data_IF_418332720046
#
_entry.id   IF_418332720046
#
_cell.length_a   1.000
_cell.length_b   1.000
_cell.length_c   1.000
_cell.angle_alpha   90.00
_cell.angle_beta   90.00
_cell.angle_gamma   90.00
#
_symmetry.space_group_name_H-M   'P 1'
#
loop_
_entity.id
_entity.type
_entity.pdbx_description
1 polymer ?
#
# COMPACT_ATOMS: atom_id res chain seq x y z
N UNK A 1 -19.92 -9.85 -0.46
CA UNK A 1 -19.00 -9.45 -0.56
C UNK A 1 -18.19 -8.84 -1.59
N UNK A 2 -17.90 -7.50 -1.89
CA UNK A 2 -17.71 -6.30 -2.38
C UNK A 2 -16.27 -6.23 -2.26
N UNK A 3 -15.31 -7.21 -2.55
CA UNK A 3 -13.77 -6.85 -2.74
C UNK A 3 -13.42 -5.47 -3.55
N UNK A 4 -13.14 -4.70 -2.76
CA UNK A 4 -12.67 -3.17 -3.89
C UNK A 4 -11.00 -3.80 -3.59
N UNK A 5 -10.58 -4.32 -4.46
CA UNK A 5 -9.38 -4.72 -4.92
C UNK A 5 -8.53 -4.13 -5.88
N UNK A 6 -7.60 -3.26 -5.59
CA UNK A 6 -7.21 -2.29 -6.55
C UNK A 6 -5.77 -3.52 -7.42
N UNK A 7 -6.51 -4.08 -8.11
CA UNK A 7 -5.26 -5.26 -8.64
C UNK A 7 -3.79 -4.35 -8.63
N UNK A 8 -3.16 -5.45 -8.22
CA UNK A 8 -1.33 -5.09 -8.56
C UNK A 8 -1.17 -5.62 -9.57
N UNK A 9 -0.88 -4.95 -11.15
CA UNK A 9 -0.34 -5.63 -11.67
C UNK A 9 1.18 -5.43 -11.71
N UNK A 10 1.86 -6.15 -10.80
CA UNK A 10 3.31 -6.10 -11.32
C UNK A 10 3.87 -7.47 -12.78
N UNK A 11 4.46 -6.49 -13.64
CA UNK A 11 4.99 -7.51 -14.96
C UNK A 11 6.31 -7.85 -14.31
N UNK A 12 6.29 -9.26 -14.56
CA UNK A 12 7.11 -10.13 -14.10
C UNK A 12 8.46 -9.85 -15.53
N UNK A 13 9.42 -9.26 -14.90
CA UNK A 13 10.89 -9.23 -15.86
C UNK A 13 11.87 -10.10 -15.18
N UNK A 14 11.58 -10.94 -16.38
CA UNK A 14 12.34 -12.51 -16.69
C UNK A 14 13.42 -11.64 -17.00
N UNK A 15 14.60 -11.96 -15.62
CA UNK A 15 16.41 -11.79 -16.10
C UNK A 15 16.74 -13.53 -15.89
N UNK A 16 17.78 -13.88 -16.04
CA UNK A 16 18.13 -15.27 -16.17
C UNK A 16 18.98 -15.47 -15.56
N UNK A 17 18.88 -16.87 -15.10
CA UNK A 17 19.77 -18.06 -14.91
C UNK A 17 21.53 -17.68 -13.79
N UNK A 18 21.48 -18.04 -12.86
CA UNK A 18 22.44 -18.67 -11.70
C UNK A 18 22.37 -19.90 -11.65
N UNK A 19 23.32 -20.62 -12.31
CA UNK A 19 22.91 -22.54 -11.80
C UNK A 19 22.90 -22.69 -10.43
N UNK A 20 22.08 -23.33 -9.76
CA UNK A 20 21.75 -24.70 -9.27
C UNK A 20 21.69 -25.54 -9.31
N UNK A 21 22.27 -26.56 -9.73
CA UNK A 21 21.70 -28.24 -9.74
C UNK A 21 20.76 -28.60 -9.99
N UNK A 22 19.98 -28.62 -11.42
CA UNK A 22 18.81 -29.24 -11.82
C UNK A 22 18.43 -30.66 -12.06
N UNK A 23 18.43 -31.71 -10.80
CA UNK A 23 18.15 -33.02 -10.87
C UNK A 23 17.51 -33.17 -12.10
N UNK A 24 18.46 -34.26 -13.36
CA UNK A 24 17.65 -34.72 -14.00
C UNK A 24 16.37 -36.21 -13.86
N UNK A 25 15.13 -35.63 -13.68
CA UNK A 25 14.45 -36.74 -13.64
C UNK A 25 14.48 -37.00 -15.14
N UNK A 26 14.15 -38.53 -14.96
CA UNK A 26 14.05 -39.42 -16.06
C UNK A 26 13.19 -39.09 -16.72
N UNK A 27 12.48 -39.08 -18.35
CA UNK A 27 10.76 -38.66 -18.96
C UNK A 27 9.41 -39.62 -18.27
N UNK A 28 10.04 -40.81 -17.38
CA UNK A 28 8.69 -41.54 -17.04
C UNK A 28 8.18 -40.74 -15.38
N UNK A 29 9.43 -40.46 -14.63
CA UNK A 29 8.79 -39.31 -13.42
C UNK A 29 8.11 -38.00 -13.62
N UNK A 30 7.95 -37.75 -15.04
CA UNK A 30 7.51 -36.11 -15.12
C UNK A 30 6.08 -36.62 -14.64
N UNK A 31 5.45 -37.96 -15.64
CA UNK A 31 3.99 -38.48 -15.41
C UNK A 31 3.01 -38.58 -14.03
N UNK A 32 4.46 -38.66 -13.16
CA UNK A 32 3.31 -38.70 -11.79
C UNK A 32 4.15 -37.29 -11.08
N UNK A 33 4.56 -36.55 -11.37
CA UNK A 33 5.16 -35.05 -11.09
C UNK A 33 4.17 -34.11 -10.55
N UNK A 34 2.94 -34.41 -9.93
CA UNK A 34 1.97 -33.45 -9.14
C UNK A 34 3.01 -32.35 -8.69
N UNK A 35 3.18 -31.10 -9.18
CA UNK A 35 3.55 -30.19 -8.17
C UNK A 35 3.05 -30.01 -7.22
N UNK A 36 3.77 -29.99 -6.01
CA UNK A 36 2.77 -30.21 -4.60
C UNK A 36 1.98 -28.77 -4.60
N UNK A 37 0.32 -28.99 -4.99
CA UNK A 37 -0.10 -27.83 -4.81
C UNK A 37 0.19 -27.68 -3.27
N UNK A 38 0.94 -26.40 -3.38
CA UNK A 38 1.04 -25.98 -2.06
C UNK A 38 -0.68 -25.38 -1.49
N UNK A 39 -1.00 -26.01 -0.85
CA UNK A 39 -2.42 -24.99 -0.62
C UNK A 39 -2.55 -23.62 -0.14
N UNK A 40 -3.31 -22.94 -1.42
CA UNK A 40 -3.46 -21.62 -1.54
C UNK A 40 -4.29 -21.63 -0.24
N UNK A 41 -3.61 -20.71 0.72
CA UNK A 41 -4.49 -20.59 1.83
C UNK A 41 -4.43 -19.11 1.92
N UNK A 42 -6.20 -18.94 1.03
CA UNK A 42 -6.90 -17.71 0.65
C UNK A 42 -6.91 -16.80 2.22
N UNK A 43 -6.41 -17.43 2.94
CA UNK A 43 -6.55 -16.61 4.77
C UNK A 43 -5.08 -15.05 3.94
N UNK A 44 -6.13 -14.05 4.08
CA UNK A 44 -5.06 -13.18 4.14
C UNK A 44 -4.89 -12.81 5.90
N UNK A 45 -3.64 -12.59 6.17
CA UNK A 45 -2.55 -12.65 7.52
C UNK A 45 -2.77 -11.27 7.88
N UNK A 46 -3.46 -10.34 8.69
CA UNK A 46 -3.31 -9.86 9.33
C UNK A 46 -2.53 -9.37 10.80
N UNK A 47 -1.20 -8.75 10.64
CA UNK A 47 -0.18 -8.35 12.05
C UNK A 47 -0.12 -7.38 12.40
N UNK A 48 -0.01 -6.67 13.25
CA UNK A 48 0.98 -5.76 13.31
C UNK A 48 2.52 -5.32 13.08
N UNK A 49 2.68 -3.93 12.59
CA UNK A 49 3.97 -3.91 11.89
C UNK A 49 4.74 -4.49 12.71
N UNK A 50 6.19 -5.40 12.14
CA UNK A 50 6.97 -6.29 13.40
C UNK A 50 8.18 -4.92 13.12
N UNK A 51 9.45 -4.57 13.65
CA UNK A 51 10.50 -3.67 14.04
C UNK A 51 11.21 -3.62 12.28
N UNK A 52 11.05 -4.20 11.60
CA UNK A 52 11.60 -3.98 10.03
C UNK A 52 10.57 -3.80 9.22
N UNK A 53 9.47 -3.61 9.29
CA UNK A 53 8.44 -3.03 8.84
C UNK A 53 8.38 -1.45 9.28
N UNK A 54 8.82 -1.29 10.54
CA UNK A 54 8.03 0.04 11.31
C UNK A 54 9.58 0.72 10.72
N UNK A 55 10.79 0.39 10.69
CA UNK A 55 11.96 0.91 10.24
C UNK A 55 11.65 1.37 8.82
N UNK A 56 11.63 0.35 7.95
CA UNK A 56 11.24 0.83 6.72
C UNK A 56 10.33 1.63 6.49
N UNK A 57 9.02 2.14 7.46
CA UNK A 57 8.33 3.56 7.20
C UNK A 57 8.75 4.57 7.14
N UNK A 58 9.07 4.38 8.61
CA UNK A 58 9.77 5.41 9.31
C UNK A 58 11.26 6.31 8.16
N UNK A 59 11.98 5.13 7.24
CA UNK A 59 12.93 5.55 6.91
C UNK A 59 12.24 6.46 5.48
N UNK A 60 11.25 6.17 5.39
CA UNK A 60 10.76 6.41 3.75
C UNK A 60 9.87 8.14 4.16
N UNK A 61 9.51 8.01 5.28
CA UNK A 61 8.83 9.28 6.29
C UNK A 61 10.40 10.16 6.05
N UNK A 62 11.55 9.59 6.42
CA UNK A 62 12.99 10.88 6.28
C UNK A 62 12.89 10.39 4.82
N UNK A 63 12.86 10.00 4.24
CA UNK A 63 13.50 9.96 2.14
C UNK A 63 12.76 11.45 2.07
N UNK A 64 11.09 11.37 2.23
CA UNK A 64 10.16 12.58 2.26
C UNK A 64 10.26 14.05 2.67
N UNK A 65 10.70 14.07 3.63
CA UNK A 65 11.42 15.05 4.55
C UNK A 65 12.58 16.13 4.01
N UNK A 66 13.39 14.92 4.13
CA UNK A 66 14.82 15.43 3.00
C UNK A 66 14.52 15.61 1.46
N UNK A 67 13.56 15.31 0.74
CA UNK A 67 13.00 16.20 -0.56
C UNK A 67 12.07 17.59 0.02
N UNK A 68 11.14 17.24 0.52
CA UNK A 68 10.80 18.82 1.02
C UNK A 68 11.72 19.53 1.69
N UNK A 69 12.79 19.20 2.27
CA UNK A 69 13.77 20.53 2.80
C UNK A 69 14.49 21.08 1.78
N UNK A 70 15.16 19.95 0.82
CA UNK A 70 15.71 20.22 -0.06
C UNK A 70 15.34 21.47 -0.92
N UNK A 71 13.65 21.40 -1.75
CA UNK A 71 13.11 21.95 -2.42
C UNK A 71 12.35 22.85 -1.56
N UNK A 72 11.82 22.95 -0.50
CA UNK A 72 10.30 23.50 -0.18
C UNK A 72 10.92 24.53 1.31
N UNK A 73 12.40 24.07 1.85
CA UNK A 73 12.66 24.87 2.86
C UNK A 73 12.30 23.96 4.13
N UNK A 74 10.96 23.28 3.96
CA UNK A 74 10.29 22.72 4.87
C UNK A 74 11.18 21.01 5.49
N UNK A 75 11.29 21.09 6.53
CA UNK A 75 12.01 20.55 7.65
C UNK A 75 11.47 19.31 7.95
N UNK A 76 9.90 19.15 7.55
CA UNK A 76 9.18 17.99 8.20
C UNK A 76 7.72 18.05 8.12
N UNK A 77 7.33 17.15 7.61
CA UNK A 77 5.43 16.84 7.32
C UNK A 77 4.72 16.88 9.23
N UNK A 78 3.75 17.18 8.70
CA UNK A 78 2.94 16.94 10.53
C UNK A 78 2.01 15.71 10.41
N UNK A 79 2.02 14.95 9.44
CA UNK A 79 1.15 13.45 9.05
C UNK A 79 -0.14 13.67 9.07
N UNK A 80 -0.42 15.50 8.84
CA UNK A 80 -2.21 15.62 9.22
C UNK A 80 -2.36 16.16 7.77
N UNK A 81 -3.61 16.90 7.50
CA UNK A 81 -4.50 17.11 6.76
C UNK A 81 -3.92 18.92 6.08
N UNK A 82 -3.52 19.33 6.60
CA UNK A 82 -2.41 20.44 6.10
C UNK A 82 -1.34 20.36 5.08
N UNK A 83 -1.31 18.91 5.35
CA UNK A 83 0.53 18.49 4.18
C UNK A 83 -0.31 18.28 2.89
N UNK A 84 -1.83 17.81 3.03
CA UNK A 84 -2.13 17.76 1.34
C UNK A 84 -1.63 18.94 0.51
N UNK A 85 -1.71 19.96 0.84
CA UNK A 85 -0.94 21.31 0.29
C UNK A 85 0.49 21.25 -0.27
N UNK A 86 1.22 20.92 0.97
CA UNK A 86 2.60 20.34 0.56
C UNK A 86 2.35 19.22 -0.41
N UNK A 87 1.64 18.14 -0.26
CA UNK A 87 1.48 17.16 -1.12
C UNK A 87 1.23 17.90 -2.87
N UNK A 88 0.20 18.17 -2.89
CA UNK A 88 -0.15 19.23 -4.09
C UNK A 88 1.61 19.85 -4.60
N UNK A 89 1.92 20.79 -3.95
CA UNK A 89 3.05 21.87 -4.05
C UNK A 89 4.13 21.18 -4.65
N UNK A 90 4.35 19.77 -4.49
CA UNK A 90 5.65 18.70 -4.90
C UNK A 90 5.24 18.28 -5.92
N UNK A 91 3.69 17.75 -6.70
CA UNK A 91 3.36 17.16 -7.39
C UNK A 91 3.36 18.84 -9.10
N UNK A 92 3.40 19.90 -8.34
CA UNK A 92 2.70 20.75 -9.49
C UNK A 92 3.72 21.29 -9.49
N UNK A 93 5.24 21.64 -8.61
CA UNK A 93 6.65 21.95 -8.74
C UNK A 93 7.46 20.80 -9.54
N UNK A 94 6.35 19.39 -10.14
CA UNK A 94 7.21 18.62 -10.44
C UNK A 94 8.80 17.96 -10.04
N UNK A 95 8.80 17.69 -8.33
CA UNK A 95 9.50 17.96 -7.89
C UNK A 95 10.35 16.59 -7.57
N UNK A 96 9.45 15.48 -8.28
CA UNK A 96 9.98 13.89 -8.43
C UNK A 96 9.84 13.86 -10.13
N UNK A 97 10.56 12.81 -10.69
CA UNK A 97 10.62 12.56 -11.44
C UNK A 97 9.54 10.89 -12.13
N UNK A 98 8.85 10.70 -13.42
CA UNK A 98 8.02 9.56 -13.31
C UNK A 98 8.80 8.21 -12.67
N UNK A 99 9.81 7.87 -12.72
CA UNK A 99 10.80 6.74 -12.43
C UNK A 99 11.18 6.58 -11.51
N UNK A 100 11.08 7.64 -10.28
CA UNK A 100 11.25 7.72 -8.80
C UNK A 100 10.19 6.98 -8.00
N UNK A 101 9.53 5.99 -8.13
CA UNK A 101 8.93 5.09 -7.78
C UNK A 101 9.30 5.32 -5.72
N UNK A 102 10.46 4.83 -6.10
CA UNK A 102 10.67 5.31 -4.00
C UNK A 102 10.09 6.32 -3.51
N UNK A 103 10.27 7.88 -4.41
CA UNK A 103 9.95 8.66 -3.93
C UNK A 103 8.38 9.10 -3.48
N UNK A 104 7.72 8.35 -4.66
CA UNK A 104 6.10 8.49 -4.69
C UNK A 104 6.21 7.91 -4.15
N UNK A 105 6.56 6.43 -3.53
CA UNK A 105 5.77 5.67 -2.41
C UNK A 105 6.21 5.96 -1.25
N UNK A 106 7.46 7.27 -0.90
CA UNK A 106 7.55 7.58 0.16
C UNK A 106 6.42 8.77 0.31
N UNK A 107 6.21 9.52 -0.72
CA UNK A 107 4.90 10.81 -0.37
C UNK A 107 3.58 9.33 -0.07
N UNK A 108 3.38 8.45 -0.57
CA UNK A 108 2.59 7.71 -0.36
C UNK A 108 2.17 7.27 1.04
N UNK A 109 3.21 7.02 1.90
CA UNK A 109 3.26 6.66 3.03
C UNK A 109 2.87 8.27 3.93
N UNK A 110 3.69 9.00 3.83
CA UNK A 110 3.12 10.68 4.39
C UNK A 110 1.65 10.50 4.11
N UNK A 111 0.94 10.48 3.28
CA UNK A 111 -0.58 10.71 2.96
C UNK A 111 -1.12 9.59 3.91
N UNK A 112 -0.59 8.30 3.77
CA UNK A 112 -1.27 7.25 4.57
C UNK A 112 -1.10 7.83 5.96
N UNK A 113 -0.20 8.33 6.71
CA UNK A 113 -0.36 8.98 8.21
C UNK A 113 -1.57 9.85 8.31
N UNK A 114 -1.44 11.07 7.12
CA UNK A 114 -2.75 11.91 7.03
C UNK A 114 -4.19 10.82 7.14
N UNK A 115 -4.09 10.32 6.14
CA UNK A 115 -5.22 9.25 6.45
C UNK A 115 -5.62 8.67 7.91
N UNK A 116 -4.63 7.81 8.75
CA UNK A 116 -4.56 7.11 9.71
C UNK A 116 -4.72 8.39 10.71
N UNK A 117 -4.27 9.62 10.97
CA UNK A 117 -4.82 10.32 11.85
C UNK A 117 -6.00 10.85 11.94
N UNK A 118 -6.40 11.18 10.49
CA UNK A 118 -7.60 11.98 10.17
C UNK A 118 -8.92 10.93 10.50
N UNK A 119 -8.70 9.62 9.98
CA UNK A 119 -9.90 8.88 10.49
C UNK A 119 -9.54 7.78 11.46
N UNK A 120 -8.61 7.95 12.38
CA UNK A 120 -8.44 6.60 13.14
C UNK A 120 -7.53 5.51 12.77
N UNK A 121 -7.16 5.19 11.75
CA UNK A 121 -6.84 4.25 11.28
C UNK A 121 -4.89 4.03 11.76
N UNK A 122 -5.06 2.67 11.60
CA UNK A 122 -3.88 1.93 12.04
C UNK A 122 -3.18 1.28 11.39
N UNK A 123 -1.62 1.31 10.93
CA UNK A 123 -0.96 0.30 10.07
C UNK A 123 -0.63 -0.84 10.22
N UNK A 124 -1.09 -1.64 9.55
CA UNK A 124 -1.22 -3.08 9.59
C UNK A 124 0.18 -3.47 8.67
N UNK A 125 1.11 -4.78 9.12
CA UNK A 125 1.17 -5.77 8.35
C UNK A 125 0.07 -6.58 7.25
N UNK A 126 -0.02 -6.31 6.18
CA UNK A 126 -1.11 -7.49 5.22
C UNK A 126 -0.82 -8.29 4.74
N UNK A 127 -0.64 -9.72 4.67
CA UNK A 127 -0.17 -10.61 3.87
C UNK A 127 -1.30 -11.17 3.32
N UNK A 128 -0.91 -11.65 2.01
CA UNK A 128 -2.00 -12.07 1.00
C UNK A 128 -1.51 -13.32 0.00
N UNK A 129 -1.59 -13.97 -0.90
CA UNK A 129 -1.10 -14.36 -1.84
C UNK A 129 -0.05 -14.15 -2.51
N UNK A 130 0.20 -12.64 -3.06
CA UNK A 130 1.13 -12.03 -3.70
C UNK A 130 2.30 -11.48 -2.72
N UNK A 131 2.23 -11.72 -1.49
CA UNK A 131 3.16 -11.61 -0.17
C UNK A 131 2.13 -10.85 0.85
N UNK A 132 4.04 -9.68 1.23
CA UNK A 132 3.57 -9.01 2.60
C UNK A 132 3.59 -7.46 2.33
N UNK A 133 2.30 -6.43 2.48
CA UNK A 133 2.00 -5.53 2.53
C UNK A 133 1.93 -4.87 3.68
N UNK A 134 1.97 -3.26 3.40
CA UNK A 134 1.53 -2.39 4.93
C UNK A 134 0.17 -2.21 4.06
N UNK A 135 -0.66 -1.90 5.30
CA UNK A 135 -1.69 -0.88 5.06
C UNK A 135 -2.30 -0.37 5.99
N UNK A 136 -3.37 0.48 5.72
CA UNK A 136 -4.31 1.06 7.27
C UNK A 136 -5.30 0.36 7.37
N UNK A 137 -5.51 0.08 8.49
CA UNK A 137 -6.74 -0.87 8.87
C UNK A 137 -7.67 -0.03 9.86
N UNK A 138 -8.99 -0.20 9.46
CA UNK A 138 -10.45 0.80 10.43
C UNK A 138 -10.21 -0.51 11.52
N UNK A 139 -10.18 -0.17 12.92
CA UNK A 139 -9.62 -1.26 14.08
C UNK A 139 -9.46 -2.52 13.89
N UNK A 140 -10.47 -3.28 13.79
CA UNK A 140 -10.46 -5.00 14.08
C UNK A 140 -11.28 -5.11 12.48
N UNK A 141 -12.26 -4.18 11.55
CA UNK A 141 -12.84 -4.69 10.40
C UNK A 141 -11.91 -5.29 9.31
N UNK A 142 -12.50 -6.00 8.36
CA UNK A 142 -12.05 -6.35 6.97
C UNK A 142 -11.63 -5.01 6.14
N UNK A 143 -11.26 -3.80 6.32
CA UNK A 143 -11.46 -2.97 5.83
C UNK A 143 -10.30 -2.43 5.82
N UNK A 144 -8.98 -1.87 4.93
CA UNK A 144 -7.78 -1.88 4.34
C UNK A 144 -7.66 -0.70 3.31
N UNK A 145 -6.72 -0.02 3.62
CA UNK A 145 -6.03 1.15 2.25
C UNK A 145 -4.73 1.03 1.85
N UNK A 146 -4.40 0.90 0.99
CA UNK A 146 -3.18 0.68 0.80
C UNK A 146 -2.28 2.01 0.15
N UNK A 147 -1.89 3.19 1.14
CA UNK A 147 -1.53 4.06 0.32
C UNK A 147 -0.42 4.25 -0.49
N UNK A 148 0.94 3.75 0.24
CA UNK A 148 2.00 3.43 -0.42
C UNK A 148 2.20 3.46 -1.87
N UNK A 149 1.10 3.13 -2.60
CA UNK A 149 1.15 3.15 -4.14
C UNK A 149 0.58 3.79 -4.59
N UNK A 150 -0.57 4.73 -4.46
CA UNK A 150 -1.19 5.63 -4.88
C UNK A 150 -0.95 5.90 -6.01
N UNK A 151 0.95 7.00 -5.54
CA UNK A 151 0.85 7.76 -6.23
C UNK A 151 1.82 6.92 -7.57
N UNK A 152 2.48 6.36 -7.22
CA UNK A 152 3.63 6.08 -8.12
C UNK A 152 2.74 5.04 -9.26
N UNK A 153 1.23 3.99 -9.24
CA UNK A 153 0.64 3.65 -9.71
C UNK A 153 -0.36 4.45 -10.97
N UNK A 154 -0.42 6.11 -10.29
CA UNK A 154 -0.78 7.59 -11.16
C UNK A 154 -0.38 7.58 -12.21
N UNK A 155 0.82 7.72 -12.09
CA UNK A 155 2.46 8.04 -12.71
C UNK A 155 2.70 7.12 -13.19
N UNK A 156 3.00 5.75 -13.07
CA UNK A 156 2.92 4.85 -14.05
C UNK A 156 2.17 4.64 -15.12
N UNK A 157 0.73 4.63 -15.01
CA UNK A 157 -0.20 4.85 -15.56
C UNK A 157 -0.29 6.24 -16.71
N UNK A 158 0.48 7.18 -16.63
CA UNK A 158 0.38 8.97 -16.87
C UNK A 158 -1.21 9.27 -16.66
N UNK A 159 -1.68 9.13 -15.49
CA UNK A 159 -3.15 9.59 -14.49
C UNK A 159 -2.63 10.62 -14.10
N UNK A 160 -3.24 12.20 -13.99
CA UNK A 160 -3.01 13.30 -13.53
C UNK A 160 -3.19 13.06 -12.23
N UNK A 161 -2.06 13.50 -11.35
CA UNK A 161 -3.05 13.75 -9.95
C UNK A 161 -3.16 14.88 -9.75
N UNK A 162 -4.19 14.86 -8.80
CA UNK A 162 -4.71 16.07 -7.77
C UNK A 162 -4.86 15.45 -6.29
N UNK A 163 -3.86 15.93 -5.68
CA UNK A 163 -3.94 15.29 -3.70
C UNK A 163 -4.95 16.04 -3.30
N UNK A 164 -5.70 16.68 -3.37
CA UNK A 164 -7.14 17.33 -2.50
C UNK A 164 -8.45 16.02 -3.63
N UNK A 165 -8.60 16.41 -4.74
CA UNK A 165 -9.24 15.44 -4.62
C UNK A 165 -9.31 13.87 -4.58
N UNK A 166 -8.16 13.61 -4.73
CA UNK A 166 -7.03 12.12 -4.31
C UNK A 166 -8.08 11.90 -2.72
N UNK A 167 -7.78 13.15 -1.79
CA UNK A 167 -8.02 13.34 -0.56
C UNK A 167 -9.45 12.83 -0.24
N UNK A 168 -10.40 13.71 -0.85
CA UNK A 168 -11.74 14.24 -0.72
C UNK A 168 -12.11 12.38 -1.70
N UNK A 169 -11.80 12.29 -2.35
CA UNK A 169 -12.28 10.53 -2.88
C UNK A 169 -12.47 9.38 -1.79
N UNK A 170 -11.00 9.10 -1.52
CA UNK A 170 -10.53 8.45 -0.55
C UNK A 170 -11.14 8.42 0.57
N UNK A 171 -11.19 10.03 1.37
CA UNK A 171 -12.10 9.73 2.66
C UNK A 171 -13.36 9.79 2.64
N UNK A 172 -14.32 10.09 1.55
CA UNK A 172 -15.84 9.68 1.27
C UNK A 172 -15.64 8.14 1.43
N UNK A 173 -14.87 7.41 0.33
CA UNK A 173 -14.68 6.17 0.93
C UNK A 173 -14.21 5.48 2.05
N UNK A 174 -13.78 6.44 2.80
CA UNK A 174 -13.35 5.61 4.28
C UNK A 174 -14.39 6.15 5.19
N UNK A 175 -15.51 6.90 5.22
CA UNK A 175 -16.44 6.96 5.57
C UNK A 175 -17.46 6.05 5.01
N UNK A 176 -17.52 5.74 4.13
CA UNK A 176 -18.57 4.96 3.68
C UNK A 176 -18.49 3.91 4.39
N UNK A 177 -17.46 2.98 4.43
CA UNK A 177 -16.85 1.34 5.19
C UNK A 177 -17.29 1.83 6.29
N UNK A 178 -16.44 2.99 6.92
CA UNK A 178 -17.35 3.13 8.45
C UNK A 178 -18.28 3.25 8.42
N UNK A 179 -19.42 3.80 8.09
CA UNK A 179 -20.65 3.40 8.30
C UNK A 179 -21.24 1.99 8.22
N UNK A 180 -21.17 1.20 6.82
CA UNK A 180 -21.36 0.07 6.60
C UNK A 180 -21.11 -0.66 7.98
N UNK A 181 -19.69 -0.56 8.36
CA UNK A 181 -19.20 -0.98 9.33
C UNK A 181 -20.45 -1.12 10.91
N UNK A 182 -20.44 -0.24 11.00
CA UNK A 182 -20.89 0.16 11.83
C UNK A 182 -22.84 0.12 12.36
N UNK A 183 -23.03 -0.36 10.82
CA UNK A 183 -24.36 -1.10 10.61
C UNK A 183 -24.67 -2.36 10.54
N UNK A 184 -23.73 -3.11 10.62
CA UNK A 184 -23.36 -4.16 10.67
C UNK A 184 -23.65 -5.02 12.02
N UNK A 185 -22.49 -4.20 12.57
CA UNK A 185 -22.30 -4.22 14.08
C UNK A 185 -23.54 -3.86 15.07
N UNK A 186 -24.33 -3.30 14.72
CA UNK A 186 -25.80 -2.82 15.69
C UNK A 186 -26.68 -3.94 14.87
N UNK A 187 -26.79 -4.71 14.47
CA UNK A 187 -27.88 -5.68 13.77
C UNK A 187 -27.21 -7.08 14.59
N UNK A 188 -26.07 -7.47 14.69
CA UNK A 188 -25.36 -8.57 15.63
C UNK A 188 -26.10 -8.54 17.12
N UNK A 189 -26.16 -7.12 17.49
CA UNK A 189 -26.79 -7.18 18.45
C UNK A 189 -27.91 -7.33 19.41
N UNK A 190 -28.86 -7.12 18.15
CA UNK A 190 -30.37 -7.34 18.68
C UNK A 190 -30.88 -9.05 17.91
N UNK A 191 -30.11 -9.64 18.29
CA UNK A 191 -30.22 -11.01 17.54
C UNK A 191 -29.79 -12.22 19.50
#
# INVERSE_FOLDING_TARGET
>A
MRYFLFIAFFTVLSSPGRGDDVPSLLNQELTNYRFSTVPVNDQVLVTQLNVSQQFILSSRRRDFNNLLYRHLGILEARGDKRDIAIIQEVIDQKLLANDQIKAWQSMGIVFGDILAKEFGMAWVSYEDELGISKALRWKETDNYVFPITFFSKRVQFGESIDANVLYNNISNEINQFKEDSARVAGQRHNR
#
